data_IF_392086970360
#
_entry.id   IF_392086970360
#
_cell.length_a   1.000
_cell.length_b   1.000
_cell.length_c   1.000
_cell.angle_alpha   90.00
_cell.angle_beta   90.00
_cell.angle_gamma   90.00
#
_symmetry.space_group_name_H-M   'P 1'
#
loop_
_entity.id
_entity.type
_entity.pdbx_description
1 polymer ?
#
# COMPACT_ATOMS: atom_id res chain seq x y z
N UNK A 1 -4.98 25.67 8.92
CA UNK A 1 -5.12 24.15 8.05
C UNK A 1 -4.45 24.42 6.37
N UNK A 2 -2.85 23.85 6.43
CA UNK A 2 -2.36 23.70 5.34
C UNK A 2 -3.24 23.03 4.78
N UNK A 3 -3.29 22.77 3.28
CA UNK A 3 -3.70 22.05 2.43
C UNK A 3 -2.39 20.88 2.73
N UNK A 4 -3.01 19.49 2.61
CA UNK A 4 -2.09 18.24 2.90
C UNK A 4 -1.27 18.38 1.31
N UNK A 5 -0.38 18.13 1.19
CA UNK A 5 0.31 17.85 -0.08
C UNK A 5 -0.14 16.66 -0.31
N UNK A 6 -0.66 16.59 -1.36
CA UNK A 6 -1.58 15.51 -2.31
C UNK A 6 -0.55 14.55 -2.40
N UNK A 7 0.62 14.96 -2.41
CA UNK A 7 1.65 13.56 -3.09
C UNK A 7 2.38 13.27 -2.14
N UNK A 8 2.49 11.82 -1.84
CA UNK A 8 3.24 10.93 -0.31
C UNK A 8 4.48 11.51 -0.29
N UNK A 9 4.93 11.31 -0.02
CA UNK A 9 6.70 11.68 0.63
C UNK A 9 7.48 10.64 -0.36
N UNK A 10 7.45 9.30 0.23
CA UNK A 10 8.01 8.52 -0.76
C UNK A 10 8.10 8.03 -2.06
N UNK A 11 7.04 9.08 -2.61
CA UNK A 11 6.71 8.95 -4.51
C UNK A 11 7.71 10.28 -4.75
N UNK A 12 8.01 11.18 -3.62
CA UNK A 12 8.78 12.55 -4.34
C UNK A 12 10.29 11.56 -4.08
N UNK A 13 10.85 10.98 -3.14
CA UNK A 13 11.77 10.54 -2.73
C UNK A 13 12.27 9.67 -3.67
N UNK A 14 11.72 8.86 -4.72
CA UNK A 14 11.96 7.76 -5.48
C UNK A 14 11.82 8.41 -7.15
N UNK A 15 10.91 9.90 -6.73
CA UNK A 15 11.64 10.50 -8.29
C UNK A 15 11.84 12.26 -7.94
N UNK A 16 13.02 12.51 -7.63
CA UNK A 16 13.80 13.21 -7.36
C UNK A 16 13.83 14.47 -8.95
N UNK A 17 13.90 13.44 -9.76
CA UNK A 17 14.23 14.14 -11.33
C UNK A 17 12.64 14.94 -11.52
N UNK A 18 11.62 14.66 -10.85
CA UNK A 18 10.31 14.75 -11.66
C UNK A 18 9.89 16.02 -10.06
N UNK A 19 10.39 16.35 -9.20
CA UNK A 19 10.38 17.51 -8.00
C UNK A 19 9.44 18.17 -8.95
N UNK A 20 10.02 19.15 -10.01
CA UNK A 20 9.46 20.33 -10.43
C UNK A 20 7.85 20.12 -11.09
N UNK A 21 7.72 18.88 -11.73
CA UNK A 21 6.30 18.15 -12.35
C UNK A 21 5.71 18.09 -11.07
N UNK A 22 5.87 17.43 -10.00
CA UNK A 22 5.04 17.17 -8.67
C UNK A 22 4.47 17.98 -7.89
N UNK A 23 5.84 19.20 -8.18
CA UNK A 23 5.12 20.43 -7.24
C UNK A 23 4.04 21.30 -7.98
N UNK A 24 4.19 21.01 -9.52
CA UNK A 24 2.74 22.03 -9.82
C UNK A 24 1.28 20.84 -10.01
N UNK A 25 1.68 19.65 -9.32
CA UNK A 25 0.37 18.89 -9.08
C UNK A 25 -0.48 19.79 -7.88
N UNK A 26 -2.38 20.03 -8.87
CA UNK A 26 -2.87 20.72 -7.99
C UNK A 26 -4.22 19.82 -7.35
N UNK A 27 -4.25 20.05 -6.47
CA UNK A 27 -5.31 19.19 -5.37
C UNK A 27 -6.97 19.14 -6.01
N UNK A 28 -7.35 18.44 -6.37
CA UNK A 28 -8.66 18.54 -6.93
C UNK A 28 -9.63 17.71 -5.78
N UNK A 29 -9.29 17.76 -4.75
CA UNK A 29 -10.36 17.35 -3.51
C UNK A 29 -9.96 16.28 -2.98
N UNK A 30 -10.57 15.63 -2.04
CA UNK A 30 -10.29 13.96 -1.88
C UNK A 30 -10.81 13.10 -2.22
N UNK A 31 -10.20 12.00 -2.11
CA UNK A 31 -10.42 10.58 -2.72
C UNK A 31 -11.95 10.10 -2.72
N UNK A 32 -13.07 10.90 -1.82
CA UNK A 32 -13.83 10.57 -0.97
C UNK A 32 -15.31 11.74 -1.52
N UNK A 33 -14.59 13.12 -2.05
CA UNK A 33 -15.01 14.43 -1.84
C UNK A 33 -14.41 14.86 -3.32
N UNK A 34 -14.34 14.21 -4.43
CA UNK A 34 -13.59 15.10 -5.69
C UNK A 34 -14.08 16.23 -5.66
N UNK A 35 -13.29 17.47 -6.33
CA UNK A 35 -13.89 18.30 -6.94
C UNK A 35 -13.82 18.65 -8.78
N UNK A 36 -15.59 18.53 -8.55
CA UNK A 36 -15.32 18.22 -10.37
C UNK A 36 -15.60 19.14 -11.09
N UNK A 37 -15.82 20.48 -10.29
CA UNK A 37 -16.10 21.64 -10.92
C UNK A 37 -14.30 21.69 -11.16
N UNK A 38 -13.30 22.07 -10.09
CA UNK A 38 -11.87 21.86 -10.19
C UNK A 38 -11.27 21.26 -11.57
N UNK A 39 -11.67 19.81 -11.56
CA UNK A 39 -11.33 18.72 -12.25
C UNK A 39 -11.66 19.63 -13.83
N UNK A 40 -13.05 19.58 -14.34
CA UNK A 40 -13.58 20.33 -15.54
C UNK A 40 -12.38 21.75 -15.88
N UNK A 41 -12.35 22.37 -14.94
CA UNK A 41 -11.56 23.74 -15.23
C UNK A 41 -9.72 23.62 -15.42
N UNK A 42 -9.73 22.17 -15.33
CA UNK A 42 -7.85 21.66 -15.52
C UNK A 42 -8.26 20.81 -17.24
N UNK A 43 -9.08 20.98 -17.70
CA UNK A 43 -9.56 20.16 -18.65
C UNK A 43 -8.63 18.99 -18.97
N UNK A 44 -8.79 18.11 -18.38
CA UNK A 44 -7.44 16.76 -18.75
C UNK A 44 -7.66 16.10 -19.81
N UNK A 45 -7.24 15.73 -20.28
CA UNK A 45 -7.19 14.72 -21.29
C UNK A 45 -7.77 12.69 -20.88
N UNK A 46 -7.11 12.75 -19.92
CA UNK A 46 -7.58 11.71 -19.15
C UNK A 46 -7.74 11.71 -17.71
N UNK A 47 -8.78 10.90 -17.32
CA UNK A 47 -9.11 11.02 -15.77
C UNK A 47 -9.23 9.78 -15.25
N UNK A 48 -8.26 9.43 -14.09
CA UNK A 48 -8.64 7.89 -13.58
C UNK A 48 -8.82 8.00 -12.06
N UNK A 49 -10.30 7.48 -11.63
CA UNK A 49 -10.87 7.28 -10.92
C UNK A 49 -10.62 5.91 -9.81
N UNK A 50 -11.03 5.66 -8.73
CA UNK A 50 -11.20 4.48 -7.87
C UNK A 50 -12.41 4.76 -7.48
N UNK A 51 -13.61 4.10 -8.28
CA UNK A 51 -14.84 4.66 -7.60
C UNK A 51 -15.67 2.84 -6.92
N UNK A 52 -14.56 2.00 -6.27
CA UNK A 52 -14.94 1.01 -5.89
C UNK A 52 -15.33 0.96 -4.95
N UNK A 53 -17.08 0.23 -4.32
CA UNK A 53 -16.81 0.32 -3.20
C UNK A 53 -17.98 1.22 -2.61
N UNK A 54 -18.27 1.86 -3.35
CA UNK A 54 -18.98 3.37 -2.84
C UNK A 54 -20.14 3.46 -3.39
N UNK A 55 -21.77 3.56 -2.76
CA UNK A 55 -22.79 3.75 -2.91
C UNK A 55 -23.03 4.84 -3.57
N UNK A 56 -22.15 5.91 -4.54
CA UNK A 56 -22.46 6.67 -5.40
C UNK A 56 -21.44 6.45 -6.24
N UNK A 57 -20.54 5.73 -6.79
CA UNK A 57 -19.48 5.33 -7.40
C UNK A 57 -20.37 5.24 -9.26
N UNK A 58 -21.08 5.01 -9.35
CA UNK A 58 -21.46 5.34 -10.85
C UNK A 58 -22.13 6.47 -11.07
N UNK A 59 -22.62 7.31 -10.33
CA UNK A 59 -22.89 8.79 -10.58
C UNK A 59 -21.73 9.44 -10.63
N UNK A 60 -20.65 9.27 -9.86
CA UNK A 60 -19.16 9.76 -10.03
C UNK A 60 -18.64 9.75 -11.27
N UNK A 61 -18.35 8.63 -11.67
CA UNK A 61 -17.68 7.92 -12.48
C UNK A 61 -18.53 8.52 -14.06
N UNK A 62 -20.06 9.06 -13.95
CA UNK A 62 -20.84 9.20 -15.22
C UNK A 62 -20.42 10.93 -15.21
N UNK A 63 -20.63 11.53 -14.12
CA UNK A 63 -20.12 13.03 -13.98
C UNK A 63 -18.33 13.22 -14.48
N UNK A 64 -17.69 12.24 -14.42
CA UNK A 64 -15.94 12.48 -14.72
C UNK A 64 -16.63 12.39 -15.88
N UNK A 65 -16.84 11.09 -16.74
CA UNK A 65 -17.37 11.08 -18.47
C UNK A 65 -17.71 11.67 -19.07
N UNK A 66 -18.32 12.83 -18.64
CA UNK A 66 -19.05 14.28 -18.88
C UNK A 66 -17.63 15.06 -19.32
N UNK A 67 -16.81 15.12 -18.20
CA UNK A 67 -15.30 16.21 -18.40
C UNK A 67 -14.30 16.14 -19.42
N UNK A 68 -14.06 14.57 -19.40
CA UNK A 68 -12.76 13.71 -19.98
C UNK A 68 -13.20 12.38 -20.06
N UNK A 69 -12.21 11.60 -21.32
CA UNK A 69 -12.32 10.05 -20.81
C UNK A 69 -11.56 9.57 -19.61
N UNK A 70 -12.41 8.23 -19.27
CA UNK A 70 -12.58 8.12 -17.78
C UNK A 70 -12.28 6.57 -17.32
N UNK A 71 -10.84 6.49 -16.73
CA UNK A 71 -10.87 5.21 -16.42
C UNK A 71 -11.01 4.66 -14.57
N UNK A 72 -11.39 3.56 -14.61
CA UNK A 72 -11.96 3.53 -13.15
C UNK A 72 -11.55 1.92 -12.88
N UNK A 73 -10.93 2.51 -11.80
CA UNK A 73 -9.70 1.28 -10.96
C UNK A 73 -10.78 0.41 -10.00
N UNK A 74 -9.94 -0.80 -9.89
CA UNK A 74 -10.75 -1.41 -8.58
C UNK A 74 -9.94 -0.79 -7.40
N UNK A 75 -9.03 0.01 -7.14
CA UNK A 75 -8.70 0.87 -6.45
C UNK A 75 -8.03 0.25 -4.63
N UNK A 76 -8.36 -1.01 -4.69
CA UNK A 76 -7.75 -2.40 -3.52
C UNK A 76 -6.10 -2.62 -4.38
N UNK A 77 -5.69 -2.48 -2.59
CA UNK A 77 -4.42 -2.98 -3.35
C UNK A 77 -4.01 -4.38 -3.51
N UNK A 78 -5.33 -5.66 -3.41
CA UNK A 78 -5.01 -6.51 -3.68
C UNK A 78 -4.94 -6.45 -5.54
N UNK A 79 -5.72 -5.79 -6.52
CA UNK A 79 -5.28 -5.38 -7.55
C UNK A 79 -4.53 -4.53 -8.19
N UNK A 80 -3.89 -4.17 -7.28
CA UNK A 80 -2.75 -3.24 -7.21
C UNK A 80 -2.07 -3.20 -9.63
N UNK A 81 -1.70 -4.53 -9.60
CA UNK A 81 -0.92 -5.29 -10.85
C UNK A 81 -2.03 -4.07 -11.89
N UNK A 82 -3.26 -5.72 -11.65
CA UNK A 82 -4.04 -4.86 -12.96
C UNK A 82 -4.97 -3.77 -13.07
N UNK A 83 -4.68 -2.70 -12.12
CA UNK A 83 -5.04 -1.48 -11.78
C UNK A 83 -3.91 -0.68 -13.04
N UNK A 84 -3.04 -1.02 -12.49
CA UNK A 84 -1.07 -0.53 -13.09
C UNK A 84 -1.54 -0.61 -14.41
N UNK A 85 -1.64 -1.78 -15.02
CA UNK A 85 -1.71 -1.84 -16.39
C UNK A 85 -2.69 -1.41 -17.10
N UNK A 86 -4.68 -1.36 -15.99
CA UNK A 86 -5.45 -0.56 -17.02
C UNK A 86 -4.81 0.80 -17.03
N UNK A 87 -4.04 1.64 -16.40
CA UNK A 87 -4.00 2.70 -16.35
C UNK A 87 -2.46 2.80 -17.58
N UNK A 88 -1.86 2.03 -17.84
CA UNK A 88 -0.92 1.74 -18.22
C UNK A 88 -1.39 1.91 -19.95
N UNK A 89 -2.61 0.75 -19.96
CA UNK A 89 -3.15 0.87 -21.59
C UNK A 89 -3.97 2.18 -22.19
N UNK A 90 -4.51 2.69 -20.87
CA UNK A 90 -5.20 4.41 -21.38
C UNK A 90 -3.90 5.19 -21.70
N UNK A 91 -2.78 5.22 -21.44
CA UNK A 91 -1.90 5.71 -21.75
C UNK A 91 -0.58 5.52 -23.06
N UNK A 92 -1.32 3.59 -23.05
CA UNK A 92 -0.52 3.63 -24.64
C UNK A 92 0.57 2.98 -24.19
N UNK A 93 0.84 2.29 -22.59
CA UNK A 93 2.11 2.32 -22.24
C UNK A 93 1.87 0.73 -21.54
N UNK A 94 0.63 -0.46 -21.76
CA UNK A 94 0.85 -1.57 -21.68
C UNK A 94 1.67 -2.30 -21.56
N UNK A 95 2.56 -2.35 -22.65
CA UNK A 95 3.76 -3.55 -23.02
C UNK A 95 4.86 -3.04 -22.28
N UNK A 96 5.43 -1.58 -21.74
CA UNK A 96 6.47 -0.79 -20.87
C UNK A 96 6.01 -1.49 -19.38
N UNK A 97 5.02 -1.00 -19.11
CA UNK A 97 3.96 -1.42 -17.74
C UNK A 97 4.09 -2.89 -17.50
N UNK A 98 3.98 -4.39 -18.09
CA UNK A 98 4.41 -5.73 -17.98
C UNK A 98 5.59 -5.94 -17.96
N UNK A 99 6.66 -5.30 -18.65
CA UNK A 99 8.09 -5.40 -18.50
C UNK A 99 8.51 -5.22 -17.05
N UNK A 100 8.14 -3.89 -16.88
CA UNK A 100 7.97 -3.16 -15.58
C UNK A 100 7.71 -4.24 -13.79
N UNK A 101 7.22 -5.09 -14.44
CA UNK A 101 5.85 -5.80 -13.10
C UNK A 101 6.67 -7.20 -13.37
N UNK A 102 6.93 -7.84 -14.49
CA UNK A 102 7.59 -8.83 -14.56
C UNK A 102 9.25 -8.66 -14.35
N UNK A 103 9.89 -7.76 -14.48
CA UNK A 103 11.18 -7.30 -13.78
C UNK A 103 10.95 -7.31 -11.90
N UNK A 104 10.71 -6.46 -12.03
CA UNK A 104 9.99 -6.70 -10.06
C UNK A 104 9.83 -8.12 -9.75
N UNK A 105 9.03 -9.08 -10.54
CA UNK A 105 8.54 -10.04 -9.53
C UNK A 105 9.99 -11.05 -9.86
N UNK A 106 10.75 -10.86 -11.00
CA UNK A 106 11.80 -11.22 -10.83
C UNK A 106 12.83 -11.12 -10.06
N UNK A 107 13.46 -9.68 -9.48
CA UNK A 107 13.71 -9.47 -8.57
C UNK A 107 13.51 -9.84 -7.42
N UNK A 108 12.09 -9.73 -7.33
CA UNK A 108 11.85 -10.04 -5.90
C UNK A 108 12.21 -11.93 -5.47
N UNK A 109 11.74 -12.22 -6.52
CA UNK A 109 12.24 -13.99 -6.41
C UNK A 109 13.99 -13.96 -6.21
N UNK A 110 14.55 -13.55 -6.48
CA UNK A 110 15.97 -13.43 -6.77
C UNK A 110 16.24 -13.24 -5.45
N UNK A 111 16.12 -11.83 -4.91
CA UNK A 111 16.45 -11.00 -3.50
C UNK A 111 15.72 -12.17 -2.40
N UNK A 112 14.57 -13.08 -2.76
CA UNK A 112 13.95 -13.62 -1.53
C UNK A 112 14.96 -15.02 -1.46
N UNK A 113 15.36 -15.13 -2.68
CA UNK A 113 16.30 -17.20 -2.57
C UNK A 113 17.33 -16.50 -1.45
N UNK A 114 17.50 -15.62 -1.48
CA UNK A 114 18.82 -15.40 -0.30
C UNK A 114 18.52 -15.53 1.08
N UNK A 115 16.81 -15.17 1.30
CA UNK A 115 16.75 -14.92 2.48
C UNK A 115 16.41 -16.60 3.41
N UNK A 116 15.74 -16.39 5.01
CA UNK A 116 15.05 -17.36 5.57
C UNK A 116 13.91 -17.32 4.90
N UNK A 117 13.40 -18.21 3.85
CA UNK A 117 12.25 -18.28 4.15
C UNK A 117 11.43 -18.83 5.02
N UNK A 118 11.69 -19.73 6.05
CA UNK A 118 11.03 -20.20 6.75
C UNK A 118 10.67 -19.50 8.03
N UNK A 119 11.35 -18.00 7.48
CA UNK A 119 10.92 -17.04 9.06
C UNK A 119 9.47 -16.43 8.31
N UNK A 120 8.77 -16.54 9.47
CA UNK A 120 7.70 -15.56 8.82
C UNK A 120 7.58 -14.32 9.29
N UNK A 121 6.90 -13.36 7.97
CA UNK A 121 6.41 -12.11 8.27
C UNK A 121 5.54 -11.68 8.29
N UNK A 122 5.10 -10.97 9.67
CA UNK A 122 4.11 -10.40 10.16
C UNK A 122 3.58 -8.89 9.60
N UNK A 123 2.69 -8.62 9.34
CA UNK A 123 2.16 -7.34 9.05
C UNK A 123 0.59 -6.65 9.77
N UNK A 124 1.09 -5.41 10.23
CA UNK A 124 0.50 -4.69 11.41
C UNK A 124 0.47 -3.77 11.36
N UNK A 125 -1.05 -3.06 11.28
CA UNK A 125 -1.00 -1.42 11.31
C UNK A 125 -1.97 -1.02 12.77
N UNK A 126 -1.46 0.31 13.23
CA UNK A 126 -2.47 1.17 14.16
C UNK A 126 -3.17 2.10 13.41
N UNK A 127 -4.24 2.29 13.31
CA UNK A 127 -5.21 3.14 13.08
C UNK A 127 -5.86 4.15 14.32
N UNK A 128 -6.94 5.14 14.25
CA UNK A 128 -6.67 5.46 15.21
C UNK A 128 -7.82 4.63 16.75
N UNK A 129 -8.76 3.80 16.22
CA UNK A 129 -9.24 3.09 17.11
C UNK A 129 -9.27 1.57 16.73
N UNK A 130 -8.30 1.03 15.92
CA UNK A 130 -8.32 -0.50 15.40
C UNK A 130 -6.72 -0.68 15.03
N UNK A 131 -6.64 -2.34 15.56
CA UNK A 131 -5.49 -2.49 14.95
C UNK A 131 -5.85 -3.58 14.40
N UNK A 132 -4.80 -3.79 13.08
CA UNK A 132 -5.41 -4.70 11.80
C UNK A 132 -3.97 -5.36 11.41
N UNK A 133 -4.77 -6.68 11.07
CA UNK A 133 -3.49 -7.65 10.29
C UNK A 133 -3.80 -7.72 9.10
N UNK A 134 -2.37 -7.94 8.28
CA UNK A 134 -2.73 -7.99 6.69
C UNK A 134 -2.51 -9.58 6.42
N UNK A 135 -3.46 -9.96 5.49
CA UNK A 135 -3.27 -11.28 4.42
C UNK A 135 -2.97 -11.20 3.29
N UNK A 136 -2.26 -12.46 2.93
CA UNK A 136 -1.59 -12.71 1.44
C UNK A 136 -2.37 -11.98 0.22
N UNK A 137 -3.74 -11.57 0.34
CA UNK A 137 -3.90 -10.83 -0.71
C UNK A 137 -4.15 -9.33 -0.90
N UNK A 138 -3.68 -8.91 0.91
CA UNK A 138 -3.35 -7.51 0.63
C UNK A 138 -2.31 -6.72 -0.31
N UNK A 139 -1.74 -5.88 -0.96
CA UNK A 139 -0.91 -5.24 -1.28
C UNK A 139 0.13 -5.58 -0.82
N UNK A 140 1.01 -5.83 0.49
CA UNK A 140 2.21 -6.06 1.37
C UNK A 140 2.17 -7.63 1.49
N UNK A 141 1.19 -7.77 1.15
CA UNK A 141 1.06 -9.69 1.68
C UNK A 141 1.26 -9.41 -0.02
N UNK A 142 1.07 -9.23 -0.78
CA UNK A 142 1.36 -9.80 -2.46
C UNK A 142 3.16 -9.93 -2.50
N UNK A 143 3.32 -8.12 -2.06
CA UNK A 143 5.30 -8.17 -2.13
C UNK A 143 6.07 -9.11 -1.28
N UNK A 144 5.39 -9.90 -0.02
CA UNK A 144 5.99 -10.88 0.40
C UNK A 144 5.74 -12.24 0.21
N UNK A 145 4.36 -12.60 -0.25
CA UNK A 145 4.50 -13.39 -1.93
C UNK A 145 5.65 -13.91 -2.55
N UNK A 146 5.43 -12.22 -3.17
CA UNK A 146 6.93 -12.54 -4.34
C UNK A 146 8.11 -12.97 -4.11
N UNK A 147 8.56 -12.24 -2.58
CA UNK A 147 9.92 -12.46 -1.91
C UNK A 147 9.71 -13.97 -1.75
N UNK A 148 8.70 -14.92 -1.63
CA UNK A 148 8.50 -16.34 -0.85
C UNK A 148 8.73 -16.34 0.47
N UNK A 149 8.20 -15.57 1.18
CA UNK A 149 8.29 -15.75 2.80
C UNK A 149 7.33 -15.70 3.04
N UNK A 150 7.48 -16.37 4.59
CA UNK A 150 6.19 -17.11 5.05
C UNK A 150 5.66 -16.28 5.78
N UNK A 151 4.22 -16.31 6.07
CA UNK A 151 3.16 -15.94 6.84
C UNK A 151 2.72 -16.52 7.80
N UNK A 152 2.50 -16.12 9.29
CA UNK A 152 1.72 -16.80 10.63
C UNK A 152 0.81 -17.13 10.35
N UNK A 153 0.60 -18.50 10.87
CA UNK A 153 -0.88 -18.95 10.66
C UNK A 153 -2.26 -17.97 11.08
N UNK A 154 -2.20 -17.08 11.85
CA UNK A 154 -3.42 -16.14 12.20
C UNK A 154 -3.35 -14.75 10.51
N UNK A 155 -2.53 -15.13 9.92
CA UNK A 155 -2.69 -13.74 8.48
C UNK A 155 -2.55 -14.84 7.62
N UNK A 156 -3.03 -15.96 7.26
CA UNK A 156 -3.36 -16.91 6.16
C UNK A 156 -4.37 -17.04 5.53
N UNK A 157 -5.59 -15.77 6.03
CA UNK A 157 -6.62 -15.76 5.56
C UNK A 157 -7.10 -15.38 4.19
N UNK A 158 -8.12 -15.38 3.26
CA UNK A 158 -8.15 -15.59 2.03
C UNK A 158 -9.61 -15.01 1.85
N UNK A 159 -9.96 -14.52 2.95
CA UNK A 159 -11.64 -14.20 2.69
C UNK A 159 -11.62 -12.61 3.05
N UNK A 160 -10.53 -11.85 2.98
CA UNK A 160 -10.27 -10.36 3.06
C UNK A 160 -8.73 -9.91 2.83
N UNK A 161 -8.92 -8.88 2.48
CA UNK A 161 -7.12 -8.31 2.59
C UNK A 161 -6.85 -8.34 3.79
N UNK A 162 -7.41 -7.69 4.83
CA UNK A 162 -7.48 -7.51 6.34
C UNK A 162 -8.25 -8.14 7.16
N UNK A 163 -8.11 -8.37 8.42
CA UNK A 163 -9.09 -8.93 9.56
C UNK A 163 -8.35 -7.46 10.17
N UNK A 164 -9.97 -7.30 11.21
CA UNK A 164 -9.06 -6.48 12.41
C UNK A 164 -9.34 -7.36 13.62
N UNK A 165 -8.28 -6.95 14.59
CA UNK A 165 -7.44 -7.08 15.62
C UNK A 165 -7.83 -6.65 16.84
N UNK A 166 -7.98 -6.71 18.41
CA UNK A 166 -8.10 -5.97 19.70
C UNK A 166 -6.09 -6.11 19.98
N UNK A 167 -6.23 -5.38 20.86
CA UNK A 167 -5.20 -5.44 21.91
C UNK A 167 -4.76 -6.45 22.89
N UNK A 168 -6.35 -7.02 23.18
CA UNK A 168 -6.02 -8.33 23.92
C UNK A 168 -5.99 -9.33 23.35
N UNK A 169 -6.30 -9.40 22.01
CA UNK A 169 -5.41 -10.62 20.74
C UNK A 169 -4.70 -10.14 19.83
N UNK A 170 -3.65 -9.08 20.34
CA UNK A 170 -2.82 -8.75 19.90
C UNK A 170 -1.58 -9.90 19.17
N UNK A 171 -1.66 -11.28 20.25
CA UNK A 171 -0.82 -11.77 19.71
C UNK A 171 -0.87 -12.61 18.26
N UNK A 172 -2.22 -12.36 17.85
CA UNK A 172 -2.70 -12.47 16.29
C UNK A 172 -1.41 -11.59 15.15
N UNK A 173 -0.90 -10.65 15.73
CA UNK A 173 -0.29 -9.80 15.17
C UNK A 173 1.80 -10.58 15.26
N UNK A 174 2.20 -11.51 15.85
CA UNK A 174 2.90 -11.91 16.11
C UNK A 174 4.06 -13.27 15.08
N UNK A 175 4.94 -13.03 15.31
CA UNK A 175 5.62 -13.81 13.92
C UNK A 175 7.26 -13.93 13.84
N UNK A 176 8.06 -14.13 13.61
CA UNK A 176 9.45 -13.97 13.73
C UNK A 176 9.83 -12.92 13.21
N UNK A 177 9.47 -12.34 12.46
CA UNK A 177 9.22 -10.48 12.10
C UNK A 177 8.22 -9.99 11.73
N UNK A 178 8.02 -8.96 12.55
CA UNK A 178 7.32 -8.00 12.91
C UNK A 178 7.09 -6.52 11.61
N UNK A 179 6.24 -6.25 10.78
CA UNK A 179 6.62 -4.66 9.96
C UNK A 179 5.18 -4.23 10.54
N UNK A 180 5.41 -2.95 11.37
CA UNK A 180 4.47 -2.22 11.92
C UNK A 180 4.26 -0.82 11.34
N UNK A 181 3.21 -0.82 11.38
CA UNK A 181 2.98 0.93 10.63
C UNK A 181 1.81 1.90 11.33
N UNK A 182 1.98 2.87 11.57
CA UNK A 182 1.21 4.04 12.59
C UNK A 182 0.37 4.70 12.04
N UNK A 183 -0.95 4.49 11.44
CA UNK A 183 -1.58 5.68 10.46
C UNK A 183 -1.59 7.04 11.02
N UNK A 184 -1.64 7.63 12.19
CA UNK A 184 -1.21 8.67 12.62
C UNK A 184 -0.70 9.11 13.87
N UNK A 185 -0.11 9.83 14.17
CA UNK A 185 0.89 10.21 15.54
C UNK A 185 1.80 9.32 15.68
N UNK A 186 2.64 8.97 17.05
CA UNK A 186 3.17 8.02 16.99
C UNK A 186 3.41 6.42 17.25
N UNK A 187 4.25 5.38 17.44
CA UNK A 187 4.06 4.24 17.38
C UNK A 187 3.85 3.67 19.40
N UNK A 188 3.77 5.37 20.22
CA UNK A 188 3.62 4.57 21.34
C UNK A 188 2.05 3.94 22.29
N UNK A 189 1.54 4.39 21.44
CA UNK A 189 0.15 4.10 21.66
C UNK A 189 -0.09 2.60 21.28
N UNK A 190 0.83 1.92 20.34
CA UNK A 190 0.80 0.73 19.56
C UNK A 190 1.83 -0.21 20.97
N UNK A 191 2.86 0.40 21.11
CA UNK A 191 4.18 -0.47 21.25
C UNK A 191 3.78 -0.22 23.24
N UNK A 192 3.02 0.62 23.64
CA UNK A 192 2.37 0.60 24.99
C UNK A 192 1.14 -0.68 25.71
N UNK A 193 1.14 -1.02 24.59
CA UNK A 193 -0.15 -2.17 24.81
C UNK A 193 0.42 -3.67 25.75
N UNK A 194 -0.33 -3.84 26.57
CA UNK A 194 0.08 -4.96 27.28
C UNK A 194 0.82 -6.22 26.77
N UNK A 195 -0.09 -6.64 25.92
CA UNK A 195 0.73 -7.52 25.21
C UNK A 195 1.65 -7.16 24.15
N UNK A 196 2.39 -6.20 23.92
CA UNK A 196 3.21 -6.07 23.30
C UNK A 196 4.65 -6.10 23.55
N UNK A 197 4.92 -6.43 24.83
CA UNK A 197 6.82 -7.01 25.25
C UNK A 197 6.40 -8.72 24.98
N UNK A 198 5.31 -9.52 24.55
CA UNK A 198 4.86 -10.76 24.85
C UNK A 198 5.53 -11.17 23.28
N UNK A 199 5.46 -10.34 22.32
CA UNK A 199 5.29 -10.73 20.77
C UNK A 199 6.71 -11.63 20.97
N UNK A 200 6.73 -12.43 20.13
CA UNK A 200 8.16 -12.86 19.53
C UNK A 200 9.16 -11.91 18.94
N UNK A 201 8.59 -11.61 18.14
CA UNK A 201 9.46 -10.50 17.09
C UNK A 201 10.28 -9.63 18.00
N UNK A 202 9.07 -8.55 19.05
CA UNK A 202 9.25 -7.72 19.90
C UNK A 202 10.51 -8.01 20.45
N UNK A 203 10.49 -9.18 21.44
CA UNK A 203 11.25 -10.07 22.50
C UNK A 203 12.87 -10.47 21.73
N UNK A 204 12.76 -10.46 20.20
CA UNK A 204 14.14 -10.68 19.65
C UNK A 204 14.35 -9.54 18.95
N UNK A 205 13.69 -8.42 19.41
CA UNK A 205 14.78 -7.15 18.67
C UNK A 205 14.38 -7.40 16.80
N UNK A 206 13.06 -7.67 16.55
CA UNK A 206 12.84 -7.99 15.30
C UNK A 206 11.20 -7.64 14.89
N UNK A 207 10.91 -6.43 15.41
CA UNK A 207 9.97 -5.49 15.22
C UNK A 207 9.98 -3.90 14.40
N UNK A 208 9.61 -3.71 13.36
CA UNK A 208 9.90 -2.95 12.63
C UNK A 208 9.01 -2.03 12.23
N UNK A 209 9.36 -0.36 12.64
CA UNK A 209 8.72 0.31 12.43
C UNK A 209 8.59 0.62 10.49
N UNK A 210 7.20 0.82 10.06
CA UNK A 210 7.72 0.98 8.51
C UNK A 210 6.25 2.23 8.11
N UNK A 211 7.29 3.10 7.33
CA UNK A 211 6.42 4.50 6.36
C UNK A 211 4.82 3.78 6.36
N UNK A 212 3.55 4.04 6.78
CA UNK A 212 2.70 3.43 6.90
C UNK A 212 2.04 3.68 5.37
N UNK A 213 2.54 4.73 4.50
CA UNK A 213 1.97 5.10 3.37
C UNK A 213 2.06 4.14 2.35
N UNK A 214 3.46 3.32 1.68
CA UNK A 214 3.55 2.21 0.89
C UNK A 214 3.24 1.10 1.24
N UNK A 215 3.56 1.00 2.61
CA UNK A 215 3.23 -0.34 2.90
C UNK A 215 1.85 -0.74 3.25
N UNK A 216 0.67 0.20 3.91
CA UNK A 216 -0.48 -0.15 4.23
C UNK A 216 -1.63 0.83 3.55
N UNK A 217 -1.49 1.97 2.94
CA UNK A 217 -2.35 2.77 2.60
C UNK A 217 -2.35 2.90 1.06
N UNK A 218 -1.11 3.10 0.12
CA UNK A 218 -1.17 3.56 -1.16
C UNK A 218 -0.77 1.91 -1.81
N UNK A 219 -0.86 1.57 -2.57
CA UNK A 219 -0.37 0.70 -4.00
C UNK A 219 0.05 0.70 -4.95
N UNK A 220 0.89 0.50 -5.93
CA UNK A 220 1.62 0.77 -6.80
C UNK A 220 3.37 -0.08 -6.79
N UNK A 221 3.58 -0.24 -8.12
CA UNK A 221 5.10 -0.25 -8.49
C UNK A 221 5.92 0.58 -7.80
N UNK A 222 6.09 1.70 -7.13
CA UNK A 222 6.70 2.34 -6.15
C UNK A 222 7.17 1.58 -5.06
N UNK A 223 5.69 1.57 -4.20
CA UNK A 223 5.59 1.42 -3.05
C UNK A 223 5.73 -0.16 -2.82
N UNK A 224 5.39 -0.84 -3.91
CA UNK A 224 5.92 -2.11 -3.75
C UNK A 224 7.61 -2.36 -3.95
N UNK A 225 8.49 -1.33 -4.65
CA UNK A 225 9.74 -1.46 -4.50
C UNK A 225 10.08 -0.68 -3.07
N UNK A 226 9.54 0.09 -2.39
CA UNK A 226 10.24 0.62 -1.20
C UNK A 226 9.50 -0.64 -0.49
N UNK A 227 8.61 -1.16 -0.22
CA UNK A 227 8.18 -2.51 0.31
C UNK A 227 9.38 -3.84 0.72
N UNK A 228 9.73 -3.89 -0.73
CA UNK A 228 10.54 -4.94 -0.92
C UNK A 228 11.98 -4.72 -0.57
N UNK A 229 12.41 -3.67 -0.82
CA UNK A 229 14.30 -3.25 -0.41
C UNK A 229 13.88 -2.65 1.30
N UNK A 230 12.79 -2.83 1.99
CA UNK A 230 12.71 -2.41 3.57
C UNK A 230 12.62 -4.19 3.95
N UNK A 231 11.59 -5.09 3.94
CA UNK A 231 11.93 -6.57 3.62
C UNK A 231 13.34 -6.76 3.48
N UNK A 232 13.79 -6.97 2.61
CA UNK A 232 15.09 -7.41 1.98
C UNK A 232 16.36 -6.76 3.31
N UNK A 233 16.32 -5.82 2.80
CA UNK A 233 17.13 -5.24 4.21
C UNK A 233 17.07 -5.41 5.40
N UNK A 234 15.93 -5.56 6.41
CA UNK A 234 15.83 -5.88 7.75
C UNK A 234 15.99 -7.78 7.70
N UNK A 235 15.69 -8.29 6.81
CA UNK A 235 15.99 -9.81 6.98
C UNK A 235 17.01 -10.39 6.78
N UNK A 236 18.03 -9.18 5.77
CA UNK A 236 19.32 -9.58 5.92
C UNK A 236 20.47 -9.16 6.87
N UNK A 237 20.02 -8.20 7.83
CA UNK A 237 20.85 -8.07 9.08
C UNK A 237 20.90 -8.65 9.98
#
# INVERSE_FOLDING_TARGET
>A
SGAEDPIAQYLKDAHPDQAGAIATITSVGSRTSPDTEAIGNLRPDLIATNASGKDDADTLYQSLTQIAPTVSMHGTGQYWRADFLLLADALGKREEAQRMLDAFTAEAAQRGAVLDRTATVSLLRSGQDKLRIFGPLSFVGSVVADLGLARPKAQQFTDGVSQDISAETLDQADGDWLFYGVQSGDAAGLTGEKLWPSLSAVSAGRAVEVDHDPFFLNAGPTAARVVMDTLTSALSA
#
